data_IF_908632427495
#
_entry.id   IF_908632427495
#
_cell.length_a   1.000
_cell.length_b   1.000
_cell.length_c   1.000
_cell.angle_alpha   90.00
_cell.angle_beta   90.00
_cell.angle_gamma   90.00
#
_symmetry.space_group_name_H-M   'P 1'
#
loop_
_entity.id
_entity.type
_entity.pdbx_description
1 polymer ?
#
# COMPACT_ATOMS: atom_id res chain seq x y z
N UNK A 1 4.65 10.47 -23.06
CA UNK A 1 3.24 9.73 -22.15
C UNK A 1 3.55 10.18 -20.78
N UNK A 2 2.37 10.50 -20.07
CA UNK A 2 2.05 11.26 -18.93
C UNK A 2 1.68 10.17 -17.90
N UNK A 3 1.87 10.17 -16.70
CA UNK A 3 1.49 9.18 -15.98
C UNK A 3 -0.02 9.42 -15.02
N UNK A 4 -0.50 8.33 -14.82
CA UNK A 4 -1.96 8.24 -14.50
C UNK A 4 -3.16 7.96 -16.21
N UNK A 5 -2.71 8.14 -17.10
CA UNK A 5 -3.67 7.66 -17.85
C UNK A 5 -3.47 6.49 -17.96
N UNK A 6 -4.59 6.11 -18.66
CA UNK A 6 -4.88 4.64 -18.41
C UNK A 6 -4.98 4.13 -19.96
N UNK A 7 -4.05 2.89 -20.41
CA UNK A 7 -3.10 2.74 -21.65
C UNK A 7 -3.70 1.41 -21.77
N UNK A 8 -4.23 0.82 -23.07
CA UNK A 8 -4.32 -0.03 -24.01
C UNK A 8 -2.85 -0.24 -24.45
N UNK A 9 -2.03 -1.37 -24.35
CA UNK A 9 -0.03 -1.43 -24.93
C UNK A 9 -0.08 -2.93 -25.00
N UNK A 10 0.46 -2.80 -26.35
CA UNK A 10 0.64 -4.40 -27.31
C UNK A 10 1.91 -4.26 -27.14
N UNK A 11 2.84 -4.94 -26.32
CA UNK A 11 4.00 -5.39 -26.40
C UNK A 11 4.36 -6.70 -27.10
N UNK A 12 6.07 -6.71 -27.65
CA UNK A 12 6.72 -7.41 -27.82
C UNK A 12 7.59 -7.95 -27.20
N UNK A 13 8.20 -9.05 -26.92
CA UNK A 13 9.28 -9.19 -26.33
C UNK A 13 10.13 -10.12 -27.23
N UNK A 14 11.40 -9.54 -27.34
CA UNK A 14 12.61 -10.03 -28.12
C UNK A 14 13.74 -9.52 -27.56
N UNK A 15 14.57 -10.71 -27.40
CA UNK A 15 16.35 -10.55 -27.07
C UNK A 15 16.17 -9.66 -25.46
N UNK A 16 15.33 -10.09 -24.25
CA UNK A 16 14.88 -9.54 -23.09
C UNK A 16 15.00 -8.24 -23.16
N UNK A 17 14.36 -7.72 -24.39
CA UNK A 17 13.90 -6.13 -24.19
C UNK A 17 12.30 -5.84 -24.64
N UNK A 18 11.38 -5.39 -23.65
CA UNK A 18 10.36 -5.19 -24.75
C UNK A 18 10.06 -4.00 -25.40
N UNK A 19 9.54 -4.23 -26.42
CA UNK A 19 9.00 -2.97 -27.48
C UNK A 19 7.57 -3.26 -27.65
N UNK A 20 7.14 -2.00 -27.82
CA UNK A 20 5.68 -1.34 -27.60
C UNK A 20 5.25 -1.28 -29.07
N UNK A 21 4.66 -2.08 -29.61
CA UNK A 21 3.53 -2.33 -30.73
C UNK A 21 2.39 -0.83 -31.39
N UNK A 22 1.78 -0.95 -29.97
CA UNK A 22 0.66 -0.01 -30.01
C UNK A 22 0.55 0.75 -28.65
N UNK A 23 0.14 1.93 -28.53
CA UNK A 23 -0.02 2.28 -27.18
C UNK A 23 -1.70 3.43 -27.64
N UNK A 24 -2.42 3.36 -27.00
CA UNK A 24 -3.64 3.61 -27.30
C UNK A 24 -4.38 4.05 -25.76
N UNK A 25 -4.53 5.07 -25.48
CA UNK A 25 -5.32 5.87 -24.56
C UNK A 25 -6.85 5.47 -24.76
N UNK A 26 -7.18 4.51 -23.68
CA UNK A 26 -8.44 4.03 -23.32
C UNK A 26 -9.75 4.85 -22.71
N UNK A 27 -9.32 6.30 -21.97
CA UNK A 27 -9.99 6.84 -21.67
C UNK A 27 -9.13 7.99 -21.06
N UNK A 28 -10.02 9.02 -20.52
CA UNK A 28 -9.22 10.45 -20.14
C UNK A 28 -8.21 10.11 -18.76
N UNK A 29 -6.72 11.16 -18.98
CA UNK A 29 -6.19 10.95 -17.68
C UNK A 29 -6.94 11.20 -16.38
N UNK A 30 -6.58 10.57 -15.21
CA UNK A 30 -6.92 11.11 -14.10
C UNK A 30 -6.50 12.04 -13.36
N UNK A 31 -6.96 12.83 -13.30
CA UNK A 31 -6.80 14.09 -12.18
C UNK A 31 -6.37 14.44 -11.20
N UNK A 32 -5.08 14.12 -10.89
CA UNK A 32 -4.59 13.70 -9.34
C UNK A 32 -3.86 15.31 -9.06
N UNK A 33 -4.29 16.03 -7.81
CA UNK A 33 -3.74 17.32 -7.41
C UNK A 33 -3.43 17.06 -5.74
N UNK A 34 -2.53 18.02 -5.26
CA UNK A 34 -1.62 18.03 -4.06
C UNK A 34 -1.61 16.86 -3.63
N UNK A 35 -2.45 16.48 -2.24
CA UNK A 35 -2.20 14.97 -1.65
C UNK A 35 -2.54 13.89 -2.37
N UNK A 36 -3.30 13.72 -3.43
CA UNK A 36 -3.70 12.69 -4.22
C UNK A 36 -2.69 12.57 -5.45
N UNK A 37 -2.06 13.73 -5.74
CA UNK A 37 -0.99 13.52 -7.29
C UNK A 37 0.58 13.05 -6.42
N UNK A 38 0.49 13.55 -4.98
CA UNK A 38 1.40 12.55 -4.51
C UNK A 38 1.55 11.12 -3.60
N UNK A 39 0.30 11.03 -3.60
CA UNK A 39 -0.44 9.66 -2.96
C UNK A 39 0.00 8.49 -4.77
N UNK A 40 -0.42 9.25 -5.43
CA UNK A 40 -0.50 8.16 -6.92
C UNK A 40 1.11 8.36 -7.14
N UNK A 41 2.07 8.97 -7.10
CA UNK A 41 3.55 9.02 -6.71
C UNK A 41 3.82 8.06 -6.11
N UNK A 42 3.77 8.27 -4.68
CA UNK A 42 4.14 7.17 -3.93
C UNK A 42 3.75 5.41 -4.14
N UNK A 43 2.51 5.21 -4.90
CA UNK A 43 2.19 4.22 -5.15
C UNK A 43 3.38 3.51 -6.44
N UNK A 44 3.21 4.59 -7.30
CA UNK A 44 4.06 4.02 -8.93
C UNK A 44 5.30 3.98 -7.64
N UNK A 45 6.03 4.69 -7.17
CA UNK A 45 7.80 4.30 -6.74
C UNK A 45 7.41 2.74 -5.76
N UNK A 46 5.99 2.69 -5.16
CA UNK A 46 6.33 0.94 -4.20
C UNK A 46 6.54 -0.25 -5.30
N UNK A 47 5.22 0.31 -6.42
CA UNK A 47 5.12 -1.18 -7.40
C UNK A 47 6.84 -0.94 -7.84
N UNK A 48 7.50 0.35 -8.09
CA UNK A 48 8.46 0.15 -9.33
C UNK A 48 9.54 -0.72 -8.47
N UNK A 49 10.10 -0.41 -6.89
CA UNK A 49 11.38 -1.19 -6.17
C UNK A 49 10.55 -2.73 -5.34
N UNK A 50 9.30 -2.80 -5.66
CA UNK A 50 8.65 -3.95 -5.06
C UNK A 50 8.51 -5.08 -6.03
N UNK A 51 8.10 -4.77 -7.17
CA UNK A 51 7.82 -6.03 -8.31
C UNK A 51 8.98 -6.06 -8.87
N UNK A 52 8.73 -7.17 -9.55
CA UNK A 52 9.77 -8.38 -10.43
C UNK A 52 9.22 -8.17 -11.83
N UNK A 53 9.92 -7.75 -12.85
CA UNK A 53 9.25 -7.75 -14.38
C UNK A 53 8.74 -8.87 -14.32
N UNK A 54 7.79 -8.75 -15.49
CA UNK A 54 6.82 -10.43 -15.96
C UNK A 54 6.04 -11.00 -15.01
N UNK A 55 6.02 -10.73 -13.74
CA UNK A 55 5.55 -11.14 -12.84
C UNK A 55 3.71 -10.80 -12.45
N UNK A 56 2.68 -10.94 -13.56
CA UNK A 56 1.33 -10.65 -13.20
C UNK A 56 0.92 -11.04 -12.04
N UNK A 57 0.18 -9.77 -11.50
CA UNK A 57 -0.87 -9.85 -10.52
C UNK A 57 -1.99 -9.05 -10.64
N UNK A 58 -3.25 -9.83 -11.40
CA UNK A 58 -4.27 -9.25 -11.89
C UNK A 58 -5.02 -8.46 -9.99
N UNK A 59 -5.12 -9.14 -9.45
CA UNK A 59 -5.62 -8.42 -8.20
C UNK A 59 -4.99 -7.21 -7.71
N UNK A 60 -3.93 -6.95 -7.72
CA UNK A 60 -2.56 -5.98 -7.34
C UNK A 60 -3.47 -4.68 -8.59
N UNK A 61 -3.22 -5.28 -9.66
CA UNK A 61 -3.51 -4.23 -11.02
C UNK A 61 -5.34 -3.80 -10.14
N UNK A 62 -5.87 -4.13 -10.12
CA UNK A 62 -7.31 -3.98 -10.13
C UNK A 62 -7.10 -2.98 -8.38
N UNK A 63 -6.60 -3.31 -7.78
CA UNK A 63 -6.05 -2.59 -6.41
C UNK A 63 -5.65 -1.34 -6.90
N UNK A 64 -4.70 -1.17 -7.65
CA UNK A 64 -4.29 -0.03 -8.05
C UNK A 64 -4.95 0.99 -8.63
N UNK A 65 -5.73 0.25 -9.76
CA UNK A 65 -6.96 0.77 -10.21
C UNK A 65 -8.18 1.32 -9.54
N UNK A 66 -8.22 0.80 -8.46
CA UNK A 66 -9.25 1.06 -7.66
C UNK A 66 -8.66 2.29 -6.41
N UNK A 67 -7.60 2.17 -6.41
CA UNK A 67 -6.53 3.14 -5.42
C UNK A 67 -6.79 4.62 -6.57
N UNK A 68 -6.38 4.47 -7.75
CA UNK A 68 -6.14 5.81 -8.48
C UNK A 68 -7.32 6.47 -8.68
N UNK A 69 -8.45 5.47 -8.69
CA UNK A 69 -10.05 6.42 -9.18
C UNK A 69 -10.53 6.96 -7.74
N UNK A 70 -10.25 6.12 -6.30
CA UNK A 70 -10.37 6.91 -5.17
C UNK A 70 -9.74 8.24 -4.90
N UNK A 71 -8.64 8.40 -5.43
CA UNK A 71 -7.79 9.23 -5.19
C UNK A 71 -7.78 10.64 -6.12
N UNK A 72 -8.58 10.40 -6.96
CA UNK A 72 -9.42 11.73 -7.59
C UNK A 72 -10.85 11.76 -7.85
N UNK A 73 -11.08 10.92 -6.81
CA UNK A 73 -11.99 11.39 -6.06
C UNK A 73 -12.39 11.92 -4.80
N UNK A 74 -11.26 11.30 -3.74
CA UNK A 74 -11.26 11.88 -2.59
C UNK A 74 -11.30 13.39 -2.31
N UNK A 75 -11.73 13.84 -1.43
CA UNK A 75 -12.28 15.01 -0.89
C UNK A 75 -11.40 15.49 0.18
N UNK A 76 -10.96 14.59 1.00
CA UNK A 76 -10.29 15.04 2.12
C UNK A 76 -8.99 14.09 2.44
N UNK A 77 -8.15 14.58 3.50
CA UNK A 77 -6.43 13.59 3.77
C UNK A 77 -7.05 12.37 4.44
N UNK A 78 -8.26 11.94 4.98
CA UNK A 78 -8.66 10.56 5.92
C UNK A 78 -8.88 9.98 4.28
N UNK A 79 -9.70 10.02 3.45
CA UNK A 79 -9.72 9.15 2.65
C UNK A 79 -8.85 8.84 1.87
N UNK A 80 -7.71 9.76 1.09
CA UNK A 80 -6.75 9.33 0.86
C UNK A 80 -5.75 8.56 1.71
N UNK A 81 -6.03 8.76 2.86
CA UNK A 81 -4.78 7.43 4.35
C UNK A 81 -5.22 6.82 3.68
N UNK A 82 -6.73 6.13 3.52
CA UNK A 82 -7.41 4.68 3.82
C UNK A 82 -7.30 4.30 2.51
N UNK A 83 -7.22 4.77 1.38
CA UNK A 83 -6.53 4.31 0.19
C UNK A 83 -5.34 3.85 0.05
N UNK A 84 -4.44 4.55 0.84
CA UNK A 84 -2.95 4.28 0.60
C UNK A 84 -2.84 3.02 1.81
N UNK A 85 -3.29 3.34 2.94
CA UNK A 85 -3.62 2.20 3.23
C UNK A 85 -3.84 0.33 3.01
N UNK A 86 -5.20 0.80 2.78
CA UNK A 86 -5.78 -0.68 1.48
C UNK A 86 -4.64 -1.35 0.32
N UNK A 87 -4.32 -0.25 -0.44
CA UNK A 87 -3.20 -0.26 -1.46
C UNK A 87 -1.93 -0.86 -0.86
N UNK A 88 -1.31 -0.27 0.24
CA UNK A 88 -0.07 -1.22 0.64
C UNK A 88 -0.49 -2.17 1.32
N UNK A 89 -1.21 -2.74 2.11
CA UNK A 89 -1.85 -3.91 2.62
C UNK A 89 -1.79 -5.42 1.26
N UNK A 90 -2.75 -4.74 -0.28
CA UNK A 90 -2.43 -5.39 -0.60
C UNK A 90 -1.06 -5.82 -1.43
N UNK A 91 -0.59 -5.30 -1.53
CA UNK A 91 0.86 -5.35 -2.32
C UNK A 91 1.90 -5.67 -1.29
N UNK A 92 2.06 -5.79 -0.12
CA UNK A 92 2.50 -6.75 1.11
C UNK A 92 1.91 -8.68 0.55
N UNK A 93 0.86 -7.95 0.74
CA UNK A 93 0.24 -9.50 0.56
C UNK A 93 0.60 -10.13 -1.02
N UNK A 94 0.47 -9.71 -2.01
CA UNK A 94 0.89 -9.52 -3.57
C UNK A 94 2.68 -10.03 -3.44
N UNK A 95 3.05 -9.75 -2.53
CA UNK A 95 4.78 -9.80 -2.70
C UNK A 95 4.82 -10.73 -1.73
N UNK A 96 3.56 -11.59 -1.15
CA UNK A 96 3.69 -12.78 -0.21
C UNK A 96 4.42 -12.43 1.19
N UNK A 97 4.44 -10.97 1.68
CA UNK A 97 4.69 -10.47 3.10
C UNK A 97 3.33 -10.35 3.73
N UNK A 98 2.70 -11.35 4.77
CA UNK A 98 1.69 -11.40 5.84
C UNK A 98 2.36 -11.23 7.18
N UNK A 99 1.16 -10.79 8.04
CA UNK A 99 1.42 -11.18 9.20
C UNK A 99 -0.38 -10.71 10.02
N UNK A 100 -0.55 -11.38 11.08
CA UNK A 100 -1.64 -11.12 11.75
C UNK A 100 -2.16 -10.07 12.29
N UNK A 101 -3.12 -9.34 12.26
CA UNK A 101 -3.72 -8.69 13.00
C UNK A 101 -4.52 -9.12 14.15
N UNK A 102 -4.94 -10.40 14.63
CA UNK A 102 -5.71 -11.06 15.52
C UNK A 102 -4.77 -12.10 16.36
N UNK A 103 -3.67 -12.37 16.03
CA UNK A 103 -2.62 -12.66 17.44
C UNK A 103 -1.29 -12.52 17.12
N UNK A 104 -1.37 -12.71 17.94
CA UNK A 104 0.52 -12.14 18.73
C UNK A 104 1.56 -13.17 18.17
N UNK A 105 2.62 -12.85 17.49
CA UNK A 105 3.31 -13.08 16.73
C UNK A 105 4.48 -14.70 17.36
N UNK A 106 4.40 -14.44 18.52
CA UNK A 106 5.40 -15.26 19.09
C UNK A 106 4.84 -16.29 20.28
N UNK A 107 3.51 -16.16 20.60
CA UNK A 107 3.04 -17.04 21.69
C UNK A 107 1.50 -17.49 20.71
N UNK A 108 1.26 -16.84 19.34
CA UNK A 108 -0.10 -17.00 18.92
C UNK A 108 -1.49 -16.76 19.63
N UNK A 109 -1.34 -16.23 20.71
CA UNK A 109 -2.12 -15.91 21.28
C UNK A 109 -3.48 -15.00 20.48
N UNK A 110 -4.50 -14.93 20.53
CA UNK A 110 -5.23 -13.77 20.30
C UNK A 110 -4.89 -12.03 20.83
N UNK A 111 -4.92 -11.19 20.01
CA UNK A 111 -5.08 -9.69 20.26
C UNK A 111 -5.97 -9.64 21.55
N UNK A 112 -5.45 -8.79 22.66
CA UNK A 112 -6.44 -8.30 23.36
C UNK A 112 -6.92 -7.05 23.28
N UNK A 113 -7.76 -6.59 22.74
CA UNK A 113 -8.11 -5.01 23.02
C UNK A 113 -7.85 -4.06 23.94
N UNK A 114 -6.95 -4.48 25.39
CA UNK A 114 -7.32 -3.90 26.37
C UNK A 114 -5.49 -3.64 26.06
N UNK A 115 -4.66 -4.72 25.85
CA UNK A 115 -3.43 -4.36 25.59
C UNK A 115 -2.69 -3.11 24.67
N UNK A 116 -1.42 -3.33 24.91
CA UNK A 116 -0.62 -2.38 23.97
C UNK A 116 0.63 -3.52 22.61
N UNK A 117 0.66 -2.82 21.88
CA UNK A 117 1.38 -4.58 20.91
C UNK A 117 2.42 -3.67 19.95
N UNK A 118 3.64 -4.16 19.78
CA UNK A 118 4.67 -2.96 18.86
C UNK A 118 4.47 -4.25 17.80
N UNK A 119 4.59 -3.61 16.20
CA UNK A 119 4.79 -4.33 15.16
C UNK A 119 6.34 -4.44 15.08
N UNK A 120 6.80 -5.74 14.69
CA UNK A 120 8.22 -6.16 14.28
C UNK A 120 7.84 -6.64 13.27
N UNK A 121 8.76 -5.92 11.98
CA UNK A 121 8.70 -6.57 10.70
C UNK A 121 9.50 -7.84 10.71
N UNK A 122 8.88 -8.77 9.71
CA UNK A 122 9.11 -10.12 9.62
C UNK A 122 8.86 -10.74 10.78
N UNK A 123 7.94 -10.50 11.81
CA UNK A 123 7.46 -11.06 12.94
C UNK A 123 5.72 -11.53 13.04
N UNK A 124 5.58 -9.65 12.99
CA UNK A 124 4.19 -9.43 13.30
C UNK A 124 4.32 -8.52 14.78
N UNK A 125 3.16 -8.46 15.38
CA UNK A 125 2.74 -7.90 16.51
C UNK A 125 2.98 -8.48 17.90
N UNK A 126 4.12 -8.02 18.87
CA UNK A 126 4.11 -8.05 20.18
C UNK A 126 3.68 -7.50 21.25
N UNK A 127 3.35 -8.04 21.98
CA UNK A 127 2.87 -7.51 23.56
C UNK A 127 3.86 -6.36 24.16
N UNK A 128 3.71 -5.63 24.28
CA UNK A 128 4.48 -4.29 25.13
C UNK A 128 3.49 -3.92 25.82
N UNK A 129 4.37 -2.65 26.77
CA UNK A 129 4.28 -1.99 28.01
C UNK A 129 3.06 -0.15 27.37
N UNK A 130 3.61 -0.15 26.43
CA UNK A 130 2.98 0.80 25.45
C UNK A 130 3.54 0.86 23.78
N UNK A 131 2.39 1.06 23.00
CA UNK A 131 2.68 0.53 21.51
C UNK A 131 1.17 1.10 20.84
N UNK A 132 1.11 0.30 19.95
CA UNK A 132 -0.60 0.40 19.17
C UNK A 132 -1.31 -0.18 20.11
N UNK A 133 -2.61 0.19 20.54
CA UNK A 133 -3.70 -0.29 20.85
C UNK A 133 -4.10 -1.72 20.32
N UNK A 134 -4.78 -2.77 21.02
CA UNK A 134 -4.84 -4.08 20.61
C UNK A 134 -6.64 -3.85 19.99
N UNK A 135 -7.47 -2.53 20.36
CA UNK A 135 -8.84 -2.86 19.97
C UNK A 135 -8.38 -1.74 18.22
N UNK A 136 -7.26 -1.11 18.23
CA UNK A 136 -6.82 -0.80 16.87
C UNK A 136 -6.50 -1.77 15.98
N UNK A 137 -5.62 -2.78 16.37
CA UNK A 137 -5.54 -4.00 15.44
C UNK A 137 -6.84 -4.73 14.85
N UNK A 138 -7.21 -4.94 16.25
CA UNK A 138 -8.63 -5.49 15.99
C UNK A 138 -9.71 -4.62 14.69
N UNK A 139 -10.13 -3.44 15.21
CA UNK A 139 -10.55 -3.05 13.99
C UNK A 139 -10.40 -2.53 12.26
N UNK A 140 -8.69 -2.40 12.83
CA UNK A 140 -8.01 -2.70 11.79
C UNK A 140 -8.01 -4.28 10.55
N UNK A 141 -8.75 -4.68 11.50
CA UNK A 141 -8.16 -6.36 10.98
C UNK A 141 -10.07 -6.49 10.54
N UNK A 142 -10.21 -5.47 10.64
CA UNK A 142 -12.39 -5.52 9.56
C UNK A 142 -12.15 -4.48 8.67
N UNK A 143 -11.21 -4.09 8.72
CA UNK A 143 -10.72 -2.52 7.38
C UNK A 143 -11.42 -1.80 7.74
N UNK A 144 -11.66 -1.35 8.96
CA UNK A 144 -12.07 -0.22 9.24
C UNK A 144 -10.90 0.86 9.41
N UNK A 145 -11.17 1.61 8.54
CA UNK A 145 -10.16 2.87 8.37
C UNK A 145 -10.48 4.10 8.62
N UNK A 146 -11.78 4.42 8.53
CA UNK A 146 -12.71 5.77 9.20
C UNK A 146 -12.24 7.08 10.06
N UNK A 147 -10.88 6.46 10.96
CA UNK A 147 -10.55 7.43 12.25
C UNK A 147 -8.92 7.16 11.86
N UNK A 148 -9.24 8.75 12.61
CA UNK A 148 -7.48 9.92 12.32
C UNK A 148 -6.40 8.56 13.77
N UNK A 149 -7.14 7.79 14.25
CA UNK A 149 -6.22 7.29 15.52
C UNK A 149 -6.09 6.05 14.75
N UNK A 150 -7.03 5.56 14.35
CA UNK A 150 -7.04 4.09 13.39
C UNK A 150 -5.84 4.29 11.97
N UNK A 151 -5.81 4.93 11.27
CA UNK A 151 -5.04 5.71 10.36
C UNK A 151 -4.06 5.66 10.90
N UNK A 152 -3.55 6.11 11.78
CA UNK A 152 -2.23 7.10 12.43
C UNK A 152 -1.65 5.41 12.68
N UNK A 153 -2.13 4.67 13.64
CA UNK A 153 -1.55 3.03 13.78
C UNK A 153 -1.46 1.91 12.65
N UNK A 154 -2.14 2.05 11.47
CA UNK A 154 -2.34 1.67 10.55
C UNK A 154 -0.72 2.13 9.74
N UNK A 155 -0.61 3.88 9.86
CA UNK A 155 0.56 4.09 9.20
C UNK A 155 1.97 3.62 9.82
N UNK A 156 1.79 3.56 10.88
CA UNK A 156 3.00 2.96 11.80
C UNK A 156 3.13 1.84 11.26
N UNK A 157 2.34 1.08 11.51
CA UNK A 157 2.73 -0.71 10.86
C UNK A 157 3.09 -0.92 9.35
N UNK A 158 2.80 -0.11 8.50
CA UNK A 158 2.69 -0.30 6.96
C UNK A 158 3.92 0.45 7.13
N UNK A 159 4.62 1.63 7.41
CA UNK A 159 6.00 2.03 7.14
C UNK A 159 6.83 1.13 7.49
N UNK A 160 7.05 0.46 8.75
CA UNK A 160 8.13 -0.65 9.02
C UNK A 160 7.65 -2.12 8.02
N UNK A 161 6.52 -2.17 7.58
CA UNK A 161 6.39 -3.81 6.58
C UNK A 161 6.67 -3.19 5.58
N UNK A 162 6.56 -2.10 5.10
CA UNK A 162 7.33 -1.49 3.40
C UNK A 162 8.85 -1.61 3.46
N UNK A 163 8.99 -0.77 4.60
CA UNK A 163 10.46 -0.61 4.64
C UNK A 163 11.43 -1.85 4.76
N UNK A 164 10.58 -2.80 5.70
CA UNK A 164 11.29 -4.31 5.37
C UNK A 164 11.59 -5.16 4.03
N UNK A 165 10.20 -4.74 3.65
CA UNK A 165 9.88 -5.38 1.61
C UNK A 165 11.08 -4.70 1.05
N UNK A 166 11.14 -3.64 1.04
CA UNK A 166 12.22 -2.69 0.35
C UNK A 166 13.70 -2.80 0.57
N UNK A 167 13.81 -3.73 1.53
CA UNK A 167 15.23 -4.20 1.81
C UNK A 167 16.24 -2.67 2.19
N UNK A 168 15.36 -1.47 2.88
CA UNK A 168 16.25 -0.39 3.19
C UNK A 168 16.17 0.61 2.04
N UNK A 169 15.61 0.18 0.90
CA UNK A 169 15.22 1.46 -0.12
C UNK A 169 14.76 2.63 0.11
N UNK A 170 15.14 3.65 -0.08
CA UNK A 170 14.34 5.20 0.59
C UNK A 170 13.61 4.99 -0.83
N UNK A 171 12.01 5.41 -0.34
CA UNK A 171 10.88 5.89 -0.82
C UNK A 171 10.63 7.73 -0.59
N UNK A 172 11.32 8.24 -2.31
CA UNK A 172 11.15 9.75 -2.02
C UNK A 172 10.01 10.50 -2.43
N UNK A 173 9.05 9.99 -2.67
CA UNK A 173 7.83 9.88 -2.57
C UNK A 173 7.51 10.37 -1.27
N UNK A 174 7.83 9.89 -0.18
CA UNK A 174 7.23 10.47 1.11
C UNK A 174 8.48 11.81 1.32
N UNK A 175 9.20 12.71 0.74
CA UNK A 175 9.63 13.72 1.34
C UNK A 175 8.78 14.88 0.38
N UNK A 176 7.75 14.66 -0.50
CA UNK A 176 6.60 15.02 -0.69
C UNK A 176 5.75 15.56 0.04
N UNK A 177 4.94 15.04 1.21
CA UNK A 177 4.31 15.01 1.60
C UNK A 177 4.54 16.23 2.98
N UNK A 178 5.74 16.86 3.28
CA UNK A 178 6.36 17.59 3.91
C UNK A 178 5.97 19.09 3.65
#
# INVERSE_FOLDING_TARGET
MQAFTPLWVEIDDRYDRYYTRTIESISPMLHLEGNSLFSGLYINELLYYALSPASPDESLFNAYLMTLNGLALASDRLEVESLLRRFEWTLLKTCGYSFSLTQEARSGALIDASRQYQFVAGEGFICVSKGIPGEHLLALAEDNLDDEALLKSAKQMMRSAIDHLLGGREIKARTLYR
#
